data_IF_639081332910
#
_entry.id   IF_639081332910
#
_cell.length_a   1.000
_cell.length_b   1.000
_cell.length_c   1.000
_cell.angle_alpha   90.00
_cell.angle_beta   90.00
_cell.angle_gamma   90.00
#
_symmetry.space_group_name_H-M   'P 1'
#
loop_
_entity.id
_entity.type
_entity.pdbx_description
1 polymer ?
#
# COMPACT_ATOMS: atom_id res chain seq x y z
N UNK A 1 -4.39 -25.25 16.69
CA UNK A 1 -4.13 -24.77 14.78
C UNK A 1 -2.95 -25.15 14.61
N UNK A 2 -2.56 -25.76 13.61
CA UNK A 2 -1.05 -26.20 13.47
C UNK A 2 -0.38 -25.76 12.67
N UNK A 3 0.85 -24.90 13.39
CA UNK A 3 1.77 -24.22 12.99
C UNK A 3 1.62 -23.83 11.50
N UNK A 4 1.84 -24.92 10.81
CA UNK A 4 1.60 -24.92 9.25
C UNK A 4 0.98 -23.98 8.37
N UNK A 5 -0.97 -23.86 9.50
CA UNK A 5 -1.81 -23.15 9.00
C UNK A 5 -1.76 -21.56 9.37
N UNK A 6 -0.72 -21.56 10.48
CA UNK A 6 -0.12 -20.55 10.79
C UNK A 6 0.43 -19.51 9.97
N UNK A 7 1.94 -20.41 9.83
CA UNK A 7 2.81 -19.88 8.81
C UNK A 7 2.39 -19.74 7.11
N UNK A 8 1.32 -20.45 6.51
CA UNK A 8 0.68 -19.67 5.52
C UNK A 8 -0.06 -19.18 5.15
N UNK A 9 -0.27 -18.76 6.41
CA UNK A 9 -1.25 -17.20 6.43
C UNK A 9 -0.51 -15.94 6.59
N UNK A 10 0.32 -16.21 7.49
CA UNK A 10 1.32 -14.94 7.63
C UNK A 10 2.12 -14.84 6.17
N UNK A 11 2.84 -15.84 5.59
CA UNK A 11 3.29 -15.81 4.19
C UNK A 11 2.46 -15.39 2.74
N UNK A 12 1.10 -16.34 3.13
CA UNK A 12 0.13 -15.58 1.63
C UNK A 12 -0.90 -14.67 1.83
N UNK A 13 -1.36 -14.13 3.02
CA UNK A 13 -2.63 -13.88 3.52
C UNK A 13 -2.12 -12.09 3.77
N UNK A 14 -1.33 -12.03 5.13
CA UNK A 14 -1.17 -10.97 6.00
C UNK A 14 -0.18 -9.52 5.37
N UNK A 15 0.79 -10.99 5.40
CA UNK A 15 2.11 -10.29 5.16
C UNK A 15 2.18 -9.18 3.86
N UNK A 16 1.47 -9.74 2.63
CA UNK A 16 1.18 -9.30 1.42
C UNK A 16 0.50 -8.16 0.93
N UNK A 17 -0.49 -7.98 2.02
CA UNK A 17 -1.37 -6.48 1.78
C UNK A 17 -0.20 -5.14 1.80
N UNK A 18 0.72 -5.32 2.65
CA UNK A 18 1.50 -3.93 2.40
C UNK A 18 2.11 -4.30 1.11
N UNK A 19 3.07 -4.66 0.97
CA UNK A 19 3.77 -5.06 -0.49
C UNK A 19 2.79 -4.30 -1.87
N UNK A 20 1.60 -5.41 -2.02
CA UNK A 20 0.79 -5.18 -2.89
C UNK A 20 0.24 -3.69 -2.72
N UNK A 21 -0.22 -3.27 -1.54
CA UNK A 21 -1.14 -1.85 -1.57
C UNK A 21 0.23 -0.94 -1.78
N UNK A 22 1.67 -0.93 -1.45
CA UNK A 22 2.64 -0.41 -1.71
C UNK A 22 2.76 -0.15 -3.47
N UNK A 23 2.76 -1.24 -3.84
CA UNK A 23 3.34 -1.07 -5.18
C UNK A 23 1.91 -0.75 -6.47
N UNK A 24 0.58 -0.53 -5.49
CA UNK A 24 -0.36 -0.18 -6.57
C UNK A 24 -0.53 1.59 -5.83
N UNK A 25 -0.37 1.48 -4.44
CA UNK A 25 0.31 3.34 -4.25
C UNK A 25 0.96 3.71 -5.77
N UNK A 26 2.28 3.21 -5.86
CA UNK A 26 3.48 4.07 -6.55
C UNK A 26 2.56 4.10 -8.30
N UNK A 27 2.47 2.16 -8.56
CA UNK A 27 1.82 2.12 -9.67
C UNK A 27 0.79 3.51 -10.25
N UNK A 28 0.05 3.35 -9.12
CA UNK A 28 -1.05 4.61 -9.59
C UNK A 28 -0.42 6.01 -9.42
N UNK A 29 0.42 6.64 -8.43
CA UNK A 29 0.94 7.63 -8.80
C UNK A 29 1.93 7.66 -9.59
N UNK A 30 2.43 7.50 -10.69
CA UNK A 30 2.82 7.00 -11.66
C UNK A 30 2.11 7.35 -12.99
N UNK A 31 1.35 6.29 -12.89
CA UNK A 31 0.53 6.32 -14.05
C UNK A 31 -0.54 7.15 -14.36
N UNK A 32 -1.35 7.50 -13.09
CA UNK A 32 -2.42 8.36 -13.34
C UNK A 32 -2.32 10.00 -12.58
N UNK A 33 -1.62 9.99 -11.21
CA UNK A 33 -1.34 11.09 -10.93
C UNK A 33 -0.20 12.04 -11.28
N UNK A 34 0.86 11.43 -11.67
CA UNK A 34 2.10 12.53 -12.29
C UNK A 34 1.77 13.30 -13.75
N UNK A 35 0.88 12.15 -14.67
CA UNK A 35 0.62 12.83 -15.83
C UNK A 35 0.23 13.82 -15.65
N UNK A 36 -1.16 13.73 -14.48
CA UNK A 36 -1.93 15.16 -14.33
C UNK A 36 -1.38 16.23 -13.71
N UNK A 37 -0.29 16.01 -12.89
CA UNK A 37 0.44 17.06 -12.10
C UNK A 37 1.44 17.34 -13.22
N UNK A 38 2.28 17.00 -14.08
CA UNK A 38 3.25 17.25 -14.75
C UNK A 38 4.39 17.98 -14.06
N UNK A 39 4.69 19.64 -14.13
CA UNK A 39 5.80 20.14 -13.51
C UNK A 39 5.59 20.41 -11.95
N UNK A 40 4.41 19.98 -11.94
CA UNK A 40 3.56 20.22 -10.19
C UNK A 40 4.41 19.00 -9.63
N UNK A 41 4.53 17.77 -10.07
CA UNK A 41 5.10 16.77 -9.73
C UNK A 41 6.41 16.28 -8.85
N UNK A 42 6.96 17.24 -9.14
CA UNK A 42 8.46 17.39 -8.63
C UNK A 42 8.47 18.10 -7.03
N UNK A 43 7.22 19.13 -6.68
CA UNK A 43 7.34 19.51 -6.09
C UNK A 43 6.11 18.97 -4.72
N UNK A 44 5.25 18.41 -5.25
CA UNK A 44 3.83 17.46 -4.74
C UNK A 44 4.36 15.84 -4.69
N UNK A 45 5.34 15.48 -5.79
CA UNK A 45 5.27 13.93 -5.79
C UNK A 45 5.28 12.78 -4.20
N UNK A 46 6.25 13.51 -3.77
CA UNK A 46 6.48 12.94 -2.36
C UNK A 46 5.49 12.78 -1.55
N UNK A 47 4.18 14.11 -1.22
CA UNK A 47 3.18 14.30 -0.46
C UNK A 47 2.32 12.76 -0.85
N UNK A 48 2.43 13.24 -2.39
CA UNK A 48 0.83 12.03 -2.64
C UNK A 48 1.58 10.85 -2.71
N UNK A 49 2.84 10.29 -2.65
CA UNK A 49 3.44 9.17 -2.51
C UNK A 49 2.90 8.94 -0.69
N UNK A 50 3.46 9.71 -0.01
CA UNK A 50 3.40 9.88 1.44
C UNK A 50 1.94 9.19 2.01
N UNK A 51 0.96 10.06 1.03
CA UNK A 51 -0.30 10.06 1.48
C UNK A 51 -0.71 8.99 1.30
N UNK A 52 -0.59 8.52 0.03
CA UNK A 52 -0.88 6.71 -0.45
C UNK A 52 -0.07 5.64 0.46
N UNK A 53 0.77 5.83 1.17
CA UNK A 53 1.56 4.89 2.10
C UNK A 53 0.71 5.04 3.36
N UNK A 54 0.05 6.11 3.80
CA UNK A 54 -0.78 6.17 4.62
C UNK A 54 -1.50 5.87 4.77
N UNK A 55 -2.25 5.85 3.87
CA UNK A 55 -3.69 4.97 3.00
C UNK A 55 -2.96 3.78 3.51
N UNK A 56 -2.58 2.88 2.33
CA UNK A 56 -2.40 2.08 2.81
C UNK A 56 -2.03 1.33 4.02
N UNK A 57 -1.64 1.87 5.01
CA UNK A 57 -1.24 1.64 6.39
C UNK A 57 -2.76 1.99 7.19
N UNK A 58 -3.38 3.01 7.01
CA UNK A 58 -5.00 3.22 7.51
C UNK A 58 -5.72 1.68 7.61
N UNK A 59 -5.52 1.41 6.14
CA UNK A 59 -6.64 0.12 5.36
C UNK A 59 -5.87 -0.91 5.93
N UNK A 60 -4.61 -1.30 6.12
CA UNK A 60 -3.92 -2.19 6.54
C UNK A 60 -4.42 -2.95 7.98
N UNK A 61 -4.22 -1.82 8.85
CA UNK A 61 -4.97 -1.62 10.27
C UNK A 61 -6.25 -1.78 10.31
N UNK A 62 -7.02 -1.11 9.76
CA UNK A 62 -8.24 -1.51 9.68
C UNK A 62 -8.61 -2.98 9.55
N UNK A 63 -8.00 -3.53 8.34
CA UNK A 63 -8.45 -4.63 7.89
C UNK A 63 -7.84 -5.75 9.45
N UNK A 64 -6.69 -5.51 10.00
CA UNK A 64 -6.38 -6.52 10.82
C UNK A 64 -6.85 -6.26 12.39
N UNK A 65 -7.79 -5.20 12.98
CA UNK A 65 -8.53 -4.87 13.55
C UNK A 65 -9.87 -5.50 13.23
N UNK A 66 -9.90 -5.95 12.04
CA UNK A 66 -11.24 -6.82 11.68
C UNK A 66 -11.26 -8.07 11.77
N UNK A 67 -10.03 -8.60 11.78
CA UNK A 67 -9.72 -10.24 11.94
C UNK A 67 -9.66 -10.45 13.21
#
# INVERSE_FOLDING_TARGET
MSALRTARRLLLGETWLLPCGLTLVVAGAVVLVRPLLGTGWRHAGGFVLLAGVCAVLALSVRAGARQ
#
